data_IF_565540989923
#
_entry.id   IF_565540989923
#
_cell.length_a   1.000
_cell.length_b   1.000
_cell.length_c   1.000
_cell.angle_alpha   90.00
_cell.angle_beta   90.00
_cell.angle_gamma   90.00
#
_symmetry.space_group_name_H-M   'P 1'
#
loop_
_entity.id
_entity.type
_entity.pdbx_description
1 polymer ?
#
# COMPACT_ATOMS: atom_id res chain seq x y z
N UNK A 1 -3.01 -1.39 -1.30
CA UNK A 1 -2.83 -1.97 -2.42
C UNK A 1 -3.09 -1.76 -3.25
N UNK A 2 -4.92 -2.12 -3.11
CA UNK A 2 -5.73 -2.03 -4.33
C UNK A 2 -6.05 -0.50 -4.93
N UNK A 3 -5.91 0.24 -4.18
CA UNK A 3 -6.33 1.78 -4.74
C UNK A 3 -4.87 2.01 -5.31
N UNK A 4 -3.56 1.65 -4.92
CA UNK A 4 -2.40 2.09 -5.62
C UNK A 4 -2.79 1.31 -7.23
N UNK A 5 -2.89 0.14 -7.18
CA UNK A 5 -2.89 -0.47 -8.94
C UNK A 5 -4.40 -0.11 -9.55
N UNK A 6 -5.25 0.97 -9.00
CA UNK A 6 -6.45 1.39 -9.33
C UNK A 6 -5.41 2.74 -10.14
N UNK A 7 -5.21 3.43 -9.20
CA UNK A 7 -4.86 4.66 -9.18
C UNK A 7 -3.63 5.74 -9.83
N UNK A 8 -2.81 4.72 -9.47
CA UNK A 8 -0.96 5.13 -9.58
C UNK A 8 -0.89 5.25 -11.84
N UNK A 9 -1.25 4.65 -11.97
CA UNK A 9 -1.09 4.91 -13.70
C UNK A 9 -2.12 6.35 -13.99
N UNK A 10 -3.25 6.50 -13.93
CA UNK A 10 -3.76 7.29 -13.90
C UNK A 10 -2.75 8.75 -13.38
N UNK A 11 -2.51 8.36 -12.63
CA UNK A 11 -1.31 9.54 -11.40
C UNK A 11 -0.43 9.93 -12.55
N UNK A 12 0.28 8.95 -13.23
CA UNK A 12 1.29 8.92 -13.66
C UNK A 12 1.14 9.68 -15.37
N UNK A 13 -0.25 9.69 -15.61
CA UNK A 13 -0.42 10.28 -16.94
C UNK A 13 -0.81 11.31 -16.74
N UNK A 14 -1.66 12.10 -15.90
CA UNK A 14 -2.05 13.18 -15.55
C UNK A 14 -1.09 14.12 -15.17
N UNK A 15 -0.24 13.73 -14.01
CA UNK A 15 0.82 14.36 -13.20
C UNK A 15 2.12 14.77 -13.91
N UNK A 16 1.77 13.80 -14.58
CA UNK A 16 3.89 14.06 -14.98
C UNK A 16 3.94 13.35 -16.62
N UNK A 17 4.83 13.52 -17.25
CA UNK A 17 4.63 13.70 -18.92
C UNK A 17 5.48 12.23 -19.09
N UNK A 18 5.03 11.06 -18.21
CA UNK A 18 5.00 9.99 -18.60
C UNK A 18 4.20 9.13 -19.17
N UNK A 19 4.76 8.24 -20.36
CA UNK A 19 3.43 7.58 -21.03
C UNK A 19 3.30 6.50 -20.99
N UNK A 20 1.83 6.27 -20.94
CA UNK A 20 0.80 4.91 -20.81
C UNK A 20 1.39 4.06 -20.43
N UNK A 21 2.66 3.60 -21.66
CA UNK A 21 3.53 2.35 -21.36
C UNK A 21 4.33 2.34 -20.21
N UNK A 22 4.95 3.43 -20.44
CA UNK A 22 5.64 3.41 -19.28
C UNK A 22 5.22 3.53 -17.42
N UNK A 23 4.23 3.89 -17.49
CA UNK A 23 3.42 3.91 -16.24
C UNK A 23 2.51 2.62 -15.92
N UNK A 24 2.50 1.66 -16.81
CA UNK A 24 2.28 0.74 -17.00
C UNK A 24 3.81 -0.41 -16.29
N UNK A 25 4.79 0.14 -16.94
CA UNK A 25 5.75 -0.75 -16.40
C UNK A 25 6.18 -0.58 -14.96
N UNK A 26 5.80 0.71 -14.41
CA UNK A 26 6.04 1.51 -13.42
C UNK A 26 5.05 0.66 -12.26
N UNK A 27 3.71 0.71 -13.36
CA UNK A 27 2.97 -0.68 -11.48
C UNK A 27 3.40 -1.69 -11.80
N UNK A 28 4.18 -2.30 -12.76
CA UNK A 28 4.11 -3.65 -13.09
C UNK A 28 5.44 -4.12 -11.92
N UNK A 29 6.74 -2.85 -11.98
CA UNK A 29 7.74 -2.96 -10.72
C UNK A 29 7.15 -2.56 -9.41
N UNK A 30 5.58 -2.19 -9.24
CA UNK A 30 5.18 -2.45 -7.53
C UNK A 30 4.91 -3.36 -7.52
N UNK A 31 4.11 -4.35 -8.36
CA UNK A 31 3.57 -5.64 -8.28
C UNK A 31 5.37 -6.84 -7.59
N UNK A 32 5.84 -6.12 -9.25
CA UNK A 32 7.06 -6.84 -8.73
C UNK A 32 7.79 -7.09 -7.69
N UNK A 33 8.16 -5.50 -6.82
CA UNK A 33 8.57 -5.30 -5.43
C UNK A 33 7.82 -5.88 -4.73
N UNK A 34 6.39 -5.60 -4.60
CA UNK A 34 5.58 -6.81 -3.69
C UNK A 34 5.94 -8.07 -3.37
N UNK A 35 5.85 -8.61 -4.91
CA UNK A 35 6.28 -10.26 -4.66
C UNK A 35 7.34 -10.77 -4.08
N UNK A 36 8.53 -9.87 -4.72
CA UNK A 36 10.28 -10.32 -4.20
C UNK A 36 9.68 -10.42 -2.14
N UNK A 37 9.60 -9.03 -2.00
CA UNK A 37 9.65 -8.60 -0.74
C UNK A 37 8.74 -10.02 0.01
N UNK A 38 7.07 -9.99 -0.43
CA UNK A 38 6.58 -11.27 0.05
C UNK A 38 7.77 -12.82 0.85
N UNK A 39 8.25 -13.18 -0.36
CA UNK A 39 9.14 -14.02 -0.44
C UNK A 39 9.90 -13.89 0.76
N UNK A 40 10.61 -12.82 0.90
CA UNK A 40 12.00 -12.40 1.67
C UNK A 40 11.34 -12.24 2.81
N UNK A 41 10.20 -12.17 3.40
CA UNK A 41 9.46 -12.02 5.05
C UNK A 41 9.22 -13.17 4.82
N UNK A 42 9.06 -14.70 4.24
CA UNK A 42 8.47 -15.81 4.40
C UNK A 42 10.59 -16.28 5.51
N UNK A 43 11.34 -15.64 5.24
CA UNK A 43 12.06 -15.91 5.93
C UNK A 43 12.50 -14.84 7.22
N UNK A 44 12.08 -13.69 7.03
CA UNK A 44 12.04 -13.11 7.99
C UNK A 44 11.22 -13.26 9.24
N UNK A 45 10.00 -13.51 8.71
CA UNK A 45 9.01 -14.15 10.12
C UNK A 45 9.33 -15.25 10.81
N UNK A 46 10.08 -15.79 10.46
CA UNK A 46 10.76 -17.04 11.15
C UNK A 46 11.96 -16.36 12.20
N UNK A 47 12.20 -15.02 11.89
CA UNK A 47 13.47 -14.39 13.42
C UNK A 47 12.15 -13.50 13.99
N UNK A 48 12.07 -12.45 13.29
CA UNK A 48 11.17 -11.52 13.69
C UNK A 48 9.73 -11.40 13.70
N UNK A 49 8.96 -10.84 15.16
CA UNK A 49 7.81 -11.05 15.13
C UNK A 49 7.09 -10.22 14.18
N UNK A 50 6.00 -10.64 13.10
CA UNK A 50 5.43 -9.89 12.54
C UNK A 50 5.05 -8.87 12.85
N UNK A 51 4.66 -8.32 13.98
CA UNK A 51 4.53 -7.27 14.60
C UNK A 51 5.46 -6.02 14.63
N UNK A 52 6.39 -6.27 14.49
CA UNK A 52 7.11 -5.28 14.60
C UNK A 52 7.64 -4.93 12.96
N UNK A 53 7.35 -6.00 11.92
CA UNK A 53 7.54 -5.54 10.79
C UNK A 53 7.24 -4.51 10.05
N UNK A 54 5.80 -4.35 10.53
CA UNK A 54 4.48 -3.33 9.73
C UNK A 54 4.95 -2.14 10.16
N UNK A 55 5.59 -1.71 11.32
CA UNK A 55 6.03 0.02 11.18
C UNK A 55 7.00 0.33 10.35
N UNK A 56 8.04 -0.35 10.53
CA UNK A 56 9.13 -0.15 9.42
C UNK A 56 8.47 -0.29 7.50
N UNK A 57 7.64 -1.45 7.63
CA UNK A 57 6.68 -1.82 6.11
C UNK A 57 5.95 -0.22 5.91
N UNK A 58 5.44 0.43 7.08
CA UNK A 58 4.96 1.21 6.33
C UNK A 58 5.16 2.73 6.63
N UNK A 59 6.67 2.89 7.24
CA UNK A 59 7.65 3.80 6.81
C UNK A 59 8.40 3.56 5.18
N UNK A 60 8.38 2.60 4.83
CA UNK A 60 9.20 2.43 3.61
C UNK A 60 8.00 2.65 2.32
N UNK A 61 6.48 2.34 3.12
CA UNK A 61 5.47 2.66 1.71
C UNK A 61 5.64 4.03 1.68
N UNK A 62 5.55 5.32 2.87
CA UNK A 62 5.64 6.51 3.14
C UNK A 62 7.19 7.23 2.16
N UNK A 63 8.17 6.15 2.71
CA UNK A 63 9.16 6.73 2.04
C UNK A 63 9.28 6.96 -0.41
N UNK A 64 8.59 5.90 -0.08
CA UNK A 64 8.47 5.74 -1.54
C UNK A 64 7.56 6.39 -1.86
N UNK A 65 5.90 6.91 -1.11
CA UNK A 65 5.36 8.13 -1.72
C UNK A 65 5.72 9.36 -1.83
N UNK A 66 6.58 9.69 -0.98
CA UNK A 66 7.83 10.26 -0.91
C UNK A 66 8.35 11.04 -2.08
N UNK A 67 9.15 10.02 -3.16
CA UNK A 67 9.85 9.55 -3.82
C UNK A 67 9.26 9.83 -5.30
N UNK A 68 7.76 9.65 -4.99
CA UNK A 68 6.31 9.54 -6.64
C UNK A 68 6.38 11.24 -6.30
N UNK A 69 6.02 11.86 -5.16
CA UNK A 69 5.90 13.83 -5.36
C UNK A 69 6.73 13.90 -5.75
N UNK A 70 8.25 14.11 -5.77
CA UNK A 70 9.50 14.90 -6.05
C UNK A 70 9.92 14.12 -7.06
N UNK A 71 8.73 13.73 -8.11
CA UNK A 71 10.16 13.19 -9.40
C UNK A 71 9.25 13.61 -10.53
N UNK A 72 9.65 14.03 -11.58
CA UNK A 72 9.63 14.47 -12.76
C UNK A 72 10.84 13.45 -13.53
N UNK A 73 9.58 12.40 -13.97
CA UNK A 73 10.97 11.05 -14.64
C UNK A 73 10.86 9.84 -13.95
N UNK A 74 10.94 8.48 -14.84
CA UNK A 74 9.95 6.94 -14.91
C UNK A 74 11.29 6.66 -14.08
N UNK A 75 12.53 6.66 -14.58
CA UNK A 75 13.26 6.37 -13.41
C UNK A 75 13.14 6.21 -11.99
N UNK A 76 12.54 7.34 -11.70
CA UNK A 76 12.36 7.51 -10.08
C UNK A 76 11.08 7.08 -9.58
N UNK A 77 10.15 7.37 -10.70
CA UNK A 77 8.54 6.59 -10.76
C UNK A 77 8.86 5.18 -9.83
N UNK A 78 9.41 4.22 -10.82
CA UNK A 78 9.82 2.94 -11.00
C UNK A 78 10.46 2.78 -9.67
N UNK A 79 11.45 3.35 -9.05
CA UNK A 79 12.00 2.79 -7.93
C UNK A 79 11.19 3.61 -6.47
N UNK A 80 10.50 4.60 -6.70
CA UNK A 80 9.29 4.94 -5.80
C UNK A 80 8.25 3.92 -5.51
N UNK A 81 7.67 3.29 -6.82
CA UNK A 81 6.60 2.16 -7.18
C UNK A 81 7.11 0.97 -6.34
N UNK A 82 8.67 0.63 -6.42
CA UNK A 82 9.29 -0.62 -5.83
C UNK A 82 9.64 -0.17 -4.89
N UNK A 83 9.78 0.71 -4.10
CA UNK A 83 9.56 0.99 -2.71
C UNK A 83 8.43 0.61 -1.90
N UNK A 84 7.18 1.47 -2.78
CA UNK A 84 5.89 1.55 -2.19
C UNK A 84 5.45 -0.12 -2.31
N UNK A 85 5.78 -1.03 -3.07
CA UNK A 85 5.24 -2.24 -3.39
C UNK A 85 6.28 -2.99 -2.44
N UNK A 86 7.21 -3.20 -2.01
CA UNK A 86 7.84 -3.58 -1.02
C UNK A 86 7.35 -3.53 0.83
N UNK A 87 7.09 -2.22 0.82
CA UNK A 87 6.73 -1.64 2.10
C UNK A 87 4.95 -2.12 1.96
N UNK A 88 4.46 -2.18 1.51
CA UNK A 88 3.01 -2.70 1.45
C UNK A 88 2.79 -4.20 1.33
N UNK A 89 4.06 -5.23 0.95
CA UNK A 89 4.30 -6.40 0.93
C UNK A 89 3.46 -7.24 2.42
N UNK A 90 4.24 -6.62 3.52
CA UNK A 90 3.64 -7.00 4.71
C UNK A 90 2.54 -6.79 5.51
N UNK A 91 1.67 -5.61 5.17
CA UNK A 91 0.45 -5.42 5.82
C UNK A 91 -0.11 -6.12 5.91
N UNK A 92 -0.52 -7.08 4.46
CA UNK A 92 -1.27 -8.44 4.99
C UNK A 92 -1.01 -9.34 5.83
N UNK A 93 -0.09 -10.11 5.08
CA UNK A 93 0.52 -11.06 6.09
C UNK A 93 0.83 -10.84 7.99
N UNK A 94 0.88 -9.87 8.32
CA UNK A 94 1.08 -9.08 9.50
C UNK A 94 -0.10 -9.38 9.84
N UNK A 95 -1.61 -8.36 9.35
CA UNK A 95 -3.19 -8.53 10.20
C UNK A 95 -3.70 -10.18 9.83
N UNK A 96 -3.14 -11.06 8.82
CA UNK A 96 -3.52 -12.34 9.46
C UNK A 96 -3.04 -13.09 10.23
N UNK A 97 -1.82 -12.79 10.48
CA UNK A 97 -0.69 -13.21 11.85
C UNK A 97 -1.36 -13.30 12.96
N UNK A 98 -2.00 -11.71 13.06
CA UNK A 98 -2.07 -11.40 14.38
C UNK A 98 -3.67 -11.51 14.50
N UNK A 99 -4.58 -11.75 13.65
CA UNK A 99 -5.83 -12.61 13.51
C UNK A 99 -5.73 -14.08 13.72
N UNK A 100 -5.00 -14.48 13.30
CA UNK A 100 -4.49 -16.52 13.43
C UNK A 100 -4.43 -16.22 14.88
N UNK A 101 -3.24 -15.89 15.42
CA UNK A 101 -2.97 -16.16 16.68
C UNK A 101 -4.08 -16.18 17.64
N UNK A 102 -4.63 -14.44 17.63
CA UNK A 102 -6.14 -14.13 18.64
C UNK A 102 -6.95 -15.10 18.97
N UNK A 103 -7.44 -15.54 17.39
CA UNK A 103 -8.87 -16.45 17.48
C UNK A 103 -8.16 -18.10 16.62
N UNK A 104 -7.73 -18.97 17.43
CA UNK A 104 -7.32 -20.09 16.65
C UNK A 104 -8.10 -21.14 16.12
N UNK A 105 -9.28 -21.11 17.49
CA UNK A 105 -10.58 -21.65 16.38
C UNK A 105 -11.56 -21.04 15.59
N UNK A 106 -11.59 -19.48 15.62
CA UNK A 106 -12.18 -19.47 14.59
C UNK A 106 -11.61 -18.42 13.75
N UNK A 107 -10.66 -19.19 13.13
CA UNK A 107 -9.84 -18.13 12.15
C UNK A 107 -10.14 -17.77 10.90
N UNK A 108 -10.75 -18.75 10.45
CA UNK A 108 -11.25 -18.91 8.89
C UNK A 108 -12.75 -17.79 8.98
N UNK A 109 -13.37 -17.81 10.38
CA UNK A 109 -14.24 -16.55 9.96
C UNK A 109 -13.92 -15.39 10.36
N UNK A 110 -12.95 -14.97 11.37
CA UNK A 110 -11.83 -13.93 11.61
C UNK A 110 -11.30 -13.30 10.31
N UNK A 111 -11.15 -14.06 9.30
CA UNK A 111 -9.77 -13.59 8.48
C UNK A 111 -11.16 -13.45 7.40
N UNK A 112 -12.50 -14.18 7.18
CA UNK A 112 -13.54 -13.60 6.22
C UNK A 112 -14.39 -12.08 6.60
N UNK A 113 -14.22 -11.91 7.98
CA UNK A 113 -14.61 -10.89 8.44
C UNK A 113 -13.74 -9.79 7.87
N UNK A 114 -12.27 -9.91 8.78
CA UNK A 114 -11.04 -9.19 7.74
C UNK A 114 -11.45 -8.53 6.54
N UNK A 115 -11.55 -9.61 5.77
CA UNK A 115 -11.60 -9.74 4.40
C UNK A 115 -12.45 -8.88 3.35
N UNK A 116 -13.64 -9.09 4.04
CA UNK A 116 -14.82 -8.17 3.94
C UNK A 116 -14.33 -6.81 3.99
N UNK A 117 -14.55 -6.64 5.41
CA UNK A 117 -13.76 -4.76 5.77
C UNK A 117 -13.21 -4.50 5.05
N UNK A 118 -12.11 -5.06 4.84
CA UNK A 118 -10.72 -4.92 3.84
C UNK A 118 -11.64 -3.99 2.60
N UNK A 119 -12.16 -5.46 1.91
CA UNK A 119 -13.13 -4.74 0.15
C UNK A 119 -13.87 -3.81 0.67
N UNK A 120 -14.35 -3.12 1.34
CA UNK A 120 -15.52 -2.27 1.86
C UNK A 120 -14.40 -0.65 1.89
N UNK A 121 -13.29 -1.06 2.29
CA UNK A 121 -12.29 -0.51 3.12
C UNK A 121 -11.71 0.35 1.32
N UNK A 122 -11.37 -0.90 0.43
CA UNK A 122 -11.11 -0.66 -0.73
C UNK A 122 -12.04 0.02 -1.38
N UNK A 123 -12.98 0.07 -1.55
CA UNK A 123 -14.07 0.48 -2.37
C UNK A 123 -14.38 1.90 -1.90
N UNK A 124 -14.10 2.35 -0.45
CA UNK A 124 -14.64 3.23 -0.43
C UNK A 124 -13.13 4.50 -0.96
N UNK A 125 -12.11 4.12 -0.20
CA UNK A 125 -11.11 4.74 -0.71
C UNK A 125 -11.23 4.75 -1.97
N UNK A 126 -11.09 3.76 -3.37
CA UNK A 126 -11.33 3.95 -4.62
C UNK A 126 -12.42 5.22 -5.20
N UNK A 127 -14.13 5.55 -4.09
CA UNK A 127 -15.14 6.17 -3.72
C UNK A 127 -14.13 7.66 -3.77
N UNK A 128 -13.86 7.99 -2.74
CA UNK A 128 -12.93 9.23 -2.31
C UNK A 128 -12.20 9.66 -3.26
N UNK A 129 -11.02 8.60 -3.59
CA UNK A 129 -10.38 9.29 -5.18
C UNK A 129 -10.83 9.41 -6.18
N UNK A 130 -11.96 8.76 -6.66
CA UNK A 130 -12.69 8.91 -7.79
C UNK A 130 -13.64 10.59 -7.59
N UNK A 131 -13.85 10.96 -6.77
CA UNK A 131 -14.65 12.43 -5.81
C UNK A 131 -13.47 13.53 -5.77
N UNK A 132 -12.42 13.37 -5.24
CA UNK A 132 -11.44 14.07 -4.79
C UNK A 132 -10.87 14.49 -6.23
N UNK A 133 -10.43 13.22 -7.19
CA UNK A 133 -9.95 13.56 -8.44
C UNK A 133 -10.94 14.68 -9.57
N UNK A 134 -11.79 14.56 -9.51
CA UNK A 134 -13.33 15.45 -9.81
C UNK A 134 -13.05 16.85 -9.53
N UNK A 135 -13.69 17.19 -8.39
CA UNK A 135 -13.41 18.15 -7.61
C UNK A 135 -12.05 19.44 -8.06
N UNK A 136 -10.92 18.42 -7.55
CA UNK A 136 -9.66 18.93 -7.60
C UNK A 136 -9.26 19.25 -8.82
N UNK A 137 -9.71 19.17 -10.26
CA UNK A 137 -9.80 19.12 -11.40
C UNK A 137 -8.20 18.48 -11.52
N UNK A 138 -7.95 17.12 -11.05
CA UNK A 138 -6.79 16.10 -11.16
C UNK A 138 -6.41 15.60 -9.74
N UNK A 139 -5.85 14.63 -10.04
CA UNK A 139 -4.79 13.28 -9.12
C UNK A 139 -3.90 13.86 -8.32
N UNK A 140 -3.49 14.83 -8.50
CA UNK A 140 -2.39 15.70 -7.76
C UNK A 140 -2.44 15.27 -6.42
N UNK A 141 -3.30 15.61 -5.78
CA UNK A 141 -3.28 14.76 -4.20
C UNK A 141 -3.40 13.65 -4.02
N UNK A 142 -3.39 12.72 -4.94
CA UNK A 142 -3.14 10.85 -4.48
C UNK A 142 -1.84 10.30 -3.79
N UNK A 143 -0.43 10.94 -3.44
CA UNK A 143 0.16 11.10 -2.91
C UNK A 143 0.16 11.46 -1.22
N UNK A 144 -0.34 12.11 -1.35
CA UNK A 144 -0.97 12.93 -0.12
C UNK A 144 -2.42 12.01 0.57
N UNK A 145 -3.37 11.91 0.10
CA UNK A 145 -3.93 10.82 0.63
C UNK A 145 -3.57 9.93 1.12
N UNK A 146 -2.53 8.63 -0.06
CA UNK A 146 -1.97 7.95 0.38
C UNK A 146 -1.26 7.82 1.77
N UNK A 147 -0.07 8.68 1.71
CA UNK A 147 0.48 8.97 3.19
C UNK A 147 -0.47 9.40 4.87
N UNK A 148 -1.49 10.30 4.12
CA UNK A 148 -2.34 10.34 4.77
C UNK A 148 -2.79 9.12 5.48
N UNK A 149 -3.56 8.56 4.97
CA UNK A 149 -3.68 6.76 5.06
C UNK A 149 -3.17 5.73 5.66
N UNK A 150 -1.35 5.77 5.21
CA UNK A 150 -0.51 5.26 6.08
C UNK A 150 -0.42 5.61 7.46
N UNK A 151 -0.56 7.56 7.82
CA UNK A 151 -0.78 7.83 9.01
C UNK A 151 -1.61 7.13 9.82
N UNK A 152 -3.27 7.37 9.48
CA UNK A 152 -4.38 6.42 10.14
C UNK A 152 -3.64 5.17 10.62
N UNK A 153 -3.45 3.96 9.51
CA UNK A 153 -3.18 2.98 9.89
C UNK A 153 -2.27 2.84 10.89
N UNK A 154 -1.25 3.39 10.69
CA UNK A 154 -0.13 3.31 11.95
C UNK A 154 -0.78 3.52 13.19
N UNK A 155 -1.51 4.73 13.09
CA UNK A 155 -2.04 5.14 14.32
C UNK A 155 -2.99 4.78 15.10
N UNK A 156 -3.99 3.92 14.14
CA UNK A 156 -4.96 2.50 14.47
C UNK A 156 -4.09 1.65 15.30
N UNK A 157 -2.80 0.88 14.77
CA UNK A 157 -2.17 -0.20 14.74
C UNK A 157 -1.27 0.00 16.27
N UNK A 158 -1.05 1.05 16.37
CA UNK A 158 -0.45 1.65 17.66
C UNK A 158 -1.42 1.68 18.85
N UNK A 159 -3.11 1.72 18.64
CA UNK A 159 -3.82 1.82 19.62
C UNK A 159 -4.21 0.38 19.91
N UNK A 160 -4.31 -0.60 19.07
CA UNK A 160 -4.66 -1.55 19.14
C UNK A 160 -3.66 -2.57 19.83
N UNK A 161 -2.28 -2.25 19.81
CA UNK A 161 -1.35 -2.74 20.83
C UNK A 161 -1.29 -2.31 22.05
N UNK A 162 -2.34 -1.37 22.81
CA UNK A 162 -2.20 -0.85 24.39
C UNK A 162 -3.61 -1.80 24.68
#
# INVERSE_FOLDING_TARGET
EGVCNNWSTSYFGQMTDIPANQALIALTCMVTGLTVARMVQVAIFKKIKPETVLPYSLALTAIGFCFLMFSPGFARAAVGMVLVGMGLSATYPVILSILGSRYPSLSGTAFSVALAIALVGQTAMNGLMGMVSQYTNGIGLYPYLMIASLAVMLLLYKRSLK
#
